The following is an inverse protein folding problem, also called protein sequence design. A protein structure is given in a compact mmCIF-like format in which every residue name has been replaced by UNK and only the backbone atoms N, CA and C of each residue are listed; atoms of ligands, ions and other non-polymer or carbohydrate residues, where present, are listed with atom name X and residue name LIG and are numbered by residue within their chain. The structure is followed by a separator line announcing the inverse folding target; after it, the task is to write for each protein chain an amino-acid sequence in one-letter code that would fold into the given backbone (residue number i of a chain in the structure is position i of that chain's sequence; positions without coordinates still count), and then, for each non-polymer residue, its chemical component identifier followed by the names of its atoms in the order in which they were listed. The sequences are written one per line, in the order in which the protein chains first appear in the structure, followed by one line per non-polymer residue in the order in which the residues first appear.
data_IF_656963458673
#
_entry.id   IF_656963458673
#
_cell.length_a   1.000
_cell.length_b   1.000
_cell.length_c   1.000
_cell.angle_alpha   90.00
_cell.angle_beta   90.00
_cell.angle_gamma   90.00
#
_symmetry.space_group_name_H-M   'P 1'
#
loop_
_entity.id
_entity.type
_entity.pdbx_description
1 polymer ?
#
# COMPACT_ATOMS: atom_id res chain seq x y z
N UNK A 1 -6.39 -2.63 -23.02
CA UNK A 1 -5.82 -3.77 -22.76
C UNK A 1 -6.43 -4.58 -21.85
N UNK A 2 -6.60 -5.66 -22.10
CA UNK A 2 -8.19 -6.49 -21.68
C UNK A 2 -7.91 -7.20 -20.49
N UNK A 3 -9.01 -7.09 -19.63
CA UNK A 3 -9.73 -8.24 -18.21
C UNK A 3 -9.14 -9.21 -18.66
N UNK A 4 -8.92 -9.75 -19.14
CA UNK A 4 -8.76 -11.12 -19.83
C UNK A 4 -7.26 -11.86 -19.42
N UNK A 5 -6.29 -10.90 -18.93
CA UNK A 5 -4.41 -11.05 -18.69
C UNK A 5 -4.68 -11.03 -17.14
N UNK A 6 -5.38 -10.57 -16.44
CA UNK A 6 -5.68 -10.10 -15.06
C UNK A 6 -6.70 -11.60 -14.70
N UNK A 7 -7.29 -12.22 -15.38
CA UNK A 7 -7.81 -13.24 -15.02
C UNK A 7 -7.06 -14.93 -15.23
N UNK A 8 -5.87 -14.36 -15.14
CA UNK A 8 -4.35 -15.66 -15.43
C UNK A 8 -3.93 -15.32 -14.05
N UNK A 9 -4.01 -14.54 -13.16
CA UNK A 9 -3.27 -14.11 -11.72
C UNK A 9 -4.21 -14.99 -10.81
N UNK A 10 -3.87 -15.73 -9.83
CA UNK A 10 -4.05 -16.50 -8.85
C UNK A 10 -4.13 -15.18 -7.25
N UNK A 11 -5.00 -14.57 -7.46
CA UNK A 11 -4.76 -13.59 -5.96
C UNK A 11 -5.23 -14.16 -4.33
N UNK A 12 -4.16 -14.43 -3.48
CA UNK A 12 -4.34 -15.26 -2.43
C UNK A 12 -4.80 -14.23 -1.22
N UNK A 13 -5.63 -14.37 -0.23
CA UNK A 13 -5.66 -13.85 1.01
C UNK A 13 -4.43 -14.73 1.74
N UNK A 14 -3.24 -13.61 2.54
CA UNK A 14 -2.34 -14.85 3.51
C UNK A 14 -2.40 -13.64 4.99
N UNK A 15 -2.21 -14.44 5.77
CA UNK A 15 -2.30 -13.78 6.66
C UNK A 15 -1.54 -12.97 7.12
N UNK A 16 -1.97 -12.15 8.08
CA UNK A 16 -1.31 -10.59 7.77
C UNK A 16 0.21 -10.53 8.49
N UNK A 17 0.54 -11.10 9.20
CA UNK A 17 1.84 -11.11 9.76
C UNK A 17 2.67 -11.93 8.85
N UNK A 18 2.18 -12.59 8.01
CA UNK A 18 2.85 -13.22 7.06
C UNK A 18 3.61 -12.35 5.87
N UNK A 19 3.32 -11.20 5.51
CA UNK A 19 3.42 -10.11 4.98
C UNK A 19 3.44 -8.85 5.28
N UNK A 20 3.64 -8.50 6.45
CA UNK A 20 2.90 -7.18 7.39
C UNK A 20 3.98 -6.27 6.47
N UNK A 21 5.22 -6.41 5.99
CA UNK A 21 5.72 -5.47 5.53
C UNK A 21 5.63 -4.61 4.44
N UNK A 22 4.38 -5.38 3.88
CA UNK A 22 3.57 -5.38 2.56
C UNK A 22 2.10 -5.39 2.48
N UNK A 23 1.73 -4.22 2.11
CA UNK A 23 -0.52 -4.76 1.93
C UNK A 23 -0.94 -5.56 0.59
N UNK A 24 0.44 -6.06 0.22
CA UNK A 24 0.37 -6.52 -0.99
C UNK A 24 1.81 -7.03 -2.05
N UNK A 25 1.85 -8.03 -2.73
CA UNK A 25 3.21 -8.37 -2.93
C UNK A 25 3.03 -9.33 -4.38
N UNK A 26 3.70 -9.44 -5.37
CA UNK A 26 2.80 -10.27 -6.67
C UNK A 26 4.40 -11.14 -7.17
N UNK A 27 3.81 -11.96 -7.65
CA UNK A 27 5.44 -12.95 -8.70
C UNK A 27 4.43 -13.40 -9.64
N UNK A 28 4.69 -12.59 -10.90
CA UNK A 28 4.10 -12.79 -12.18
C UNK A 28 5.07 -12.81 -13.26
N UNK A 29 3.82 -13.35 -14.37
CA UNK A 29 4.67 -13.29 -15.29
C UNK A 29 3.55 -12.54 -16.24
N UNK A 30 4.21 -11.35 -16.59
CA UNK A 30 3.13 -10.34 -17.52
C UNK A 30 3.61 -10.53 -19.14
N UNK A 31 2.56 -10.56 -20.02
CA UNK A 31 3.00 -10.27 -21.29
C UNK A 31 4.51 -11.14 -21.39
N UNK A 32 4.67 -12.08 -21.33
CA UNK A 32 6.44 -12.96 -21.34
C UNK A 32 7.11 -12.49 -20.54
N UNK A 33 6.94 -11.33 -19.56
CA UNK A 33 8.38 -11.06 -18.99
C UNK A 33 8.36 -11.39 -17.82
N UNK A 34 8.95 -11.91 -16.86
CA UNK A 34 8.81 -11.96 -15.55
C UNK A 34 9.13 -10.63 -14.42
N UNK A 35 8.10 -10.53 -14.06
CA UNK A 35 7.71 -9.21 -12.98
C UNK A 35 7.21 -9.23 -11.22
N UNK A 36 8.29 -9.21 -10.97
CA UNK A 36 8.36 -9.02 -8.86
C UNK A 36 8.92 -8.16 -8.38
N UNK A 37 8.41 -8.01 -7.20
CA UNK A 37 9.81 -6.98 -6.01
C UNK A 37 10.51 -7.41 -5.47
N UNK A 38 11.65 -7.84 -5.29
CA UNK A 38 12.30 -8.68 -4.49
C UNK A 38 11.77 -9.45 -3.37
N UNK A 39 10.97 -8.52 -2.53
CA UNK A 39 10.13 -9.48 -1.55
C UNK A 39 9.43 -10.26 -1.98
N UNK A 40 9.17 -10.66 -3.20
CA UNK A 40 8.48 -11.99 -3.52
C UNK A 40 9.00 -13.41 -3.37
N UNK A 41 10.54 -13.09 -4.15
CA UNK A 41 11.35 -14.22 -3.45
C UNK A 41 11.61 -14.39 -1.80
N UNK A 42 11.90 -13.13 -0.98
CA UNK A 42 12.34 -13.73 0.35
C UNK A 42 10.67 -14.22 0.76
N UNK A 43 9.32 -14.05 0.61
CA UNK A 43 8.20 -14.17 0.50
C UNK A 43 8.02 -15.72 0.21
N UNK A 44 8.29 -16.37 -0.82
CA UNK A 44 8.55 -17.47 -1.74
C UNK A 44 6.64 -17.41 -2.10
N UNK A 45 6.45 -16.35 -2.90
CA UNK A 45 4.96 -16.08 -3.58
C UNK A 45 5.65 -17.01 -5.00
N UNK A 46 4.89 -18.08 -5.53
CA UNK A 46 4.64 -18.64 -6.69
C UNK A 46 4.62 -17.81 -8.21
N UNK A 47 5.14 -18.20 -9.05
CA UNK A 47 4.90 -17.15 -10.11
C UNK A 47 3.32 -17.47 -10.62
N UNK A 48 2.90 -16.34 -10.92
CA UNK A 48 1.18 -16.18 -11.13
C UNK A 48 0.63 -16.06 -9.85
N UNK A 49 1.12 -15.33 -8.93
CA UNK A 49 0.68 -15.46 -7.61
C UNK A 49 0.78 -13.98 -7.22
N UNK A 50 -0.91 -13.01 -7.11
CA UNK A 50 -0.74 -12.03 -5.93
C UNK A 50 -1.33 -12.17 -4.81
N UNK A 51 0.00 -11.90 -3.86
CA UNK A 51 -0.95 -11.99 -2.45
C UNK A 51 -1.10 -10.72 -2.00
N UNK A 52 -2.45 -10.39 -1.11
CA UNK A 52 -2.99 -9.29 -0.42
C UNK A 52 -3.15 -10.21 1.28
N UNK A 53 -3.07 -9.30 1.79
CA UNK A 53 -3.15 -9.41 3.29
C UNK A 53 -4.36 -9.60 3.68
N UNK A 54 -4.56 -10.26 4.48
CA UNK A 54 -6.19 -10.99 4.96
C UNK A 54 -6.58 -9.75 5.89
N UNK A 55 -5.89 -8.52 6.52
CA UNK A 55 -6.47 -7.80 6.84
C UNK A 55 -7.47 -6.85 5.96
N UNK A 56 -6.93 -6.53 4.83
CA UNK A 56 -6.81 -5.49 3.91
C UNK A 56 -8.37 -6.23 3.68
N UNK A 57 -8.20 -7.16 3.28
CA UNK A 57 -9.78 -8.28 2.67
C UNK A 57 -10.66 -7.10 1.61
N UNK A 58 -11.25 -6.14 2.98
CA UNK A 58 -12.56 -5.30 2.74
C UNK A 58 -12.08 -4.34 1.71
N UNK A 59 -10.59 -4.25 1.10
CA UNK A 59 -10.03 -3.05 0.54
C UNK A 59 -9.49 -3.67 -0.91
N UNK A 60 -9.32 -5.01 -1.01
CA UNK A 60 -8.75 -5.86 -2.00
C UNK A 60 -8.95 -5.31 -3.33
N UNK A 61 -10.28 -4.50 -4.14
CA UNK A 61 -10.09 -4.39 -5.06
C UNK A 61 -9.13 -3.10 -5.29
N UNK A 62 -9.12 -2.57 -4.19
CA UNK A 62 -8.10 -0.89 -4.98
C UNK A 62 -6.91 -1.48 -4.71
N UNK A 63 -6.23 -2.47 -3.74
CA UNK A 63 -4.97 -2.56 -4.14
C UNK A 63 -4.86 -3.59 -4.87
N UNK A 64 -5.62 -4.66 -5.26
CA UNK A 64 -4.96 -5.37 -6.79
C UNK A 64 -5.19 -4.46 -7.91
N UNK A 65 -6.24 -3.46 -8.01
CA UNK A 65 -6.10 -2.39 -9.13
C UNK A 65 -4.67 -1.50 -9.20
N UNK A 66 -4.16 -1.29 -7.71
CA UNK A 66 -2.56 -0.59 -7.59
C UNK A 66 -1.36 -2.04 -8.14
N UNK A 67 -1.96 -2.80 -8.08
CA UNK A 67 -0.09 -3.83 -8.48
C UNK A 67 -0.85 -4.23 -9.55
N UNK A 68 -1.63 -4.83 -10.25
CA UNK A 68 -2.06 -4.61 -11.81
C UNK A 68 -1.72 -3.17 -12.83
N UNK A 69 -1.77 -2.19 -12.11
CA UNK A 69 -1.75 -0.84 -12.93
C UNK A 69 -0.15 -0.77 -13.00
N UNK A 70 0.89 -1.05 -11.55
CA UNK A 70 2.47 -1.20 -11.50
C UNK A 70 2.65 -2.07 -12.42
N UNK A 71 2.59 -3.28 -12.45
CA UNK A 71 2.63 -4.49 -12.91
C UNK A 71 2.73 -3.93 -14.74
N UNK A 72 1.53 -3.71 -15.07
CA UNK A 72 1.05 -3.15 -16.64
C UNK A 72 2.36 -2.10 -16.77
N UNK A 73 2.94 -0.93 -15.99
CA UNK A 73 3.80 0.26 -16.24
C UNK A 73 5.63 -0.76 -16.36
N UNK A 74 5.08 -1.98 -15.34
CA UNK A 74 6.96 -2.32 -15.55
C UNK A 74 7.28 -3.27 -16.39
N UNK A 75 5.70 -3.37 -17.32
CA UNK A 75 5.76 -3.96 -18.75
C UNK A 75 5.95 -3.02 -20.00
N UNK A 76 5.70 -2.17 -19.54
CA UNK A 76 6.18 -0.96 -20.43
C UNK A 76 7.20 -0.31 -20.38
N UNK A 77 8.23 -0.70 -19.43
CA UNK A 77 9.72 -0.24 -19.59
C UNK A 77 9.94 1.09 -18.43
N UNK A 78 8.68 1.03 -17.62
CA UNK A 78 9.22 1.83 -16.24
C UNK A 78 9.73 1.42 -15.21
N UNK A 79 10.42 2.07 -14.46
CA UNK A 79 11.37 1.69 -13.64
C UNK A 79 10.30 1.15 -12.58
N UNK A 80 11.01 0.96 -11.51
CA UNK A 80 9.65 0.14 -9.94
C UNK A 80 9.07 2.15 -9.45
N UNK A 81 9.79 3.03 -9.16
CA UNK A 81 9.49 4.17 -8.65
C UNK A 81 8.73 4.71 -9.56
N UNK A 82 8.95 5.41 -10.59
CA UNK A 82 8.23 5.52 -11.89
C UNK A 82 6.70 4.76 -12.28
N UNK A 83 6.58 3.39 -12.47
CA UNK A 83 5.39 2.23 -12.38
C UNK A 83 4.63 2.60 -11.42
N UNK A 84 5.52 2.69 -9.89
CA UNK A 84 4.47 3.23 -8.60
C UNK A 84 3.80 4.62 -8.59
N UNK A 85 4.51 5.44 -9.28
CA UNK A 85 3.62 6.84 -9.38
C UNK A 85 2.78 6.92 -10.17
N UNK A 86 3.23 6.03 -11.57
CA UNK A 86 2.02 6.27 -12.17
C UNK A 86 0.54 5.08 -11.76
N UNK A 87 0.55 4.16 -11.29
CA UNK A 87 -0.44 2.89 -10.46
C UNK A 87 -0.80 4.03 -9.59
N UNK A 88 -0.56 5.15 -8.95
CA UNK A 88 -1.43 5.88 -7.91
C UNK A 88 -1.94 7.32 -8.51
N UNK A 89 -1.09 7.51 -9.88
CA UNK A 89 -2.08 8.50 -10.56
C UNK A 89 -3.57 7.77 -11.31
N UNK A 90 -3.17 6.92 -11.37
CA UNK A 90 -4.59 5.39 -11.95
C UNK A 90 -5.48 5.25 -11.05
N UNK A 91 -4.90 5.25 -9.94
CA UNK A 91 -6.23 4.99 -8.52
C UNK A 91 -6.72 6.15 -8.27
N UNK A 92 -6.05 7.56 -8.51
CA UNK A 92 -6.81 8.81 -8.00
C UNK A 92 -7.56 8.76 -9.25
N UNK A 93 -7.44 9.24 -10.39
CA UNK A 93 -7.94 8.72 -11.64
C UNK A 93 -9.47 8.41 -11.58
N UNK A 94 -9.48 6.84 -11.27
CA UNK A 94 -10.56 6.03 -11.15
C UNK A 94 -11.15 6.18 -9.73
N UNK A 95 -10.71 6.60 -8.34
CA UNK A 95 -11.38 6.27 -7.12
C UNK A 95 -11.28 7.58 -5.94
N UNK A 96 -10.89 8.39 -6.98
CA UNK A 96 -10.79 9.84 -5.76
C UNK A 96 -12.25 10.18 -5.48
N UNK A 97 -13.34 9.78 -6.03
CA UNK A 97 -14.46 10.15 -5.63
C UNK A 97 -15.49 8.69 -4.74
N UNK A 98 -14.62 7.51 -4.41
CA UNK A 98 -14.99 6.99 -3.56
C UNK A 98 -14.56 6.94 -2.60
N UNK A 99 -15.80 7.19 -1.59
CA UNK A 99 -15.43 7.33 0.21
C UNK A 99 -14.81 5.85 0.55
N UNK A 100 -15.03 4.84 0.24
CA UNK A 100 -13.85 3.56 0.87
C UNK A 100 -12.90 3.94 0.58
N UNK A 101 -12.47 3.82 -1.03
CA UNK A 101 -10.91 4.12 -1.46
C UNK A 101 -10.09 5.43 -0.44
N UNK A 102 -10.85 6.76 -0.42
CA UNK A 102 -10.76 7.65 0.27
C UNK A 102 -10.36 7.22 2.09
N UNK A 103 -11.08 6.32 2.62
CA UNK A 103 -11.20 6.36 4.07
C UNK A 103 -9.68 5.41 4.00
N UNK A 104 -9.30 4.02 3.27
CA UNK A 104 -8.28 3.52 2.60
C UNK A 104 -6.98 4.08 2.74
N UNK A 105 -7.23 5.41 2.01
CA UNK A 105 -5.86 6.04 2.01
C UNK A 105 -5.59 6.94 2.81
N UNK A 106 -6.13 7.07 4.05
CA UNK A 106 -5.79 7.53 5.16
C UNK A 106 -5.53 6.32 6.31
N UNK A 107 -5.41 4.86 6.13
CA UNK A 107 -4.38 4.10 6.64
C UNK A 107 -3.34 4.50 6.62
N UNK A 108 -2.71 4.55 8.50
CA UNK A 108 -1.42 5.08 8.79
C UNK A 108 -0.45 4.42 7.92
N UNK A 109 -0.90 2.95 7.81
CA UNK A 109 0.18 2.15 6.89
C UNK A 109 0.94 2.17 5.77
N UNK A 110 -0.52 2.91 5.10
CA UNK A 110 -0.40 3.28 3.78
C UNK A 110 -0.65 4.55 2.88
N UNK A 111 -0.93 5.41 3.81
CA UNK A 111 -1.00 6.79 3.70
C UNK A 111 0.11 7.36 2.79
N UNK A 112 -0.14 8.86 1.91
CA UNK A 112 1.03 8.98 1.50
C UNK A 112 2.16 10.20 1.98
N UNK A 113 2.94 10.40 2.10
CA UNK A 113 4.03 11.52 2.59
C UNK A 113 3.24 12.51 2.56
N UNK A 114 2.53 13.20 1.48
CA UNK A 114 2.06 14.39 1.58
C UNK A 114 0.52 14.64 2.54
N UNK A 115 0.13 13.31 2.00
CA UNK A 115 -0.98 13.25 3.00
C UNK A 115 -0.63 13.50 5.08
N UNK A 116 0.31 12.68 5.55
CA UNK A 116 0.99 12.96 6.55
C UNK A 116 1.45 14.69 7.00
N UNK A 117 2.08 15.46 5.82
CA UNK A 117 2.67 16.56 5.80
C UNK A 117 1.56 17.65 5.79
N UNK A 118 0.50 17.47 5.19
CA UNK A 118 -0.54 18.21 5.39
C UNK A 118 -0.77 18.58 7.05
N UNK A 119 -0.82 17.34 7.66
CA UNK A 119 -1.45 17.45 9.04
C UNK A 119 -0.80 18.46 10.05
N UNK A 120 -1.38 19.23 10.19
CA UNK A 120 -0.85 20.71 11.65
C UNK A 120 0.27 19.96 12.34
N UNK A 121 0.89 20.52 12.53
CA UNK A 121 2.80 20.24 13.58
C UNK A 121 3.24 18.62 13.15
N UNK A 122 2.93 18.51 12.02
CA UNK A 122 3.71 17.39 11.52
C UNK A 122 4.74 17.61 9.85
N UNK A 123 5.53 18.14 10.12
CA UNK A 123 6.56 18.49 8.93
C UNK A 123 7.03 17.32 8.28
N UNK A 124 7.78 17.49 6.77
CA UNK A 124 8.72 16.18 6.49
C UNK A 124 9.27 15.84 7.03
N UNK A 125 10.19 16.25 8.27
CA UNK A 125 11.27 15.73 8.61
C UNK A 125 10.31 14.19 9.28
N UNK A 126 9.20 15.05 9.88
CA UNK A 126 8.42 13.66 11.18
C UNK A 126 7.35 12.64 10.54
N UNK A 127 7.15 13.35 8.99
CA UNK A 127 6.42 12.33 8.42
C UNK A 127 7.00 11.56 7.91
N UNK A 128 8.40 11.54 7.36
CA UNK A 128 9.23 10.36 7.01
C UNK A 128 9.83 9.60 8.21
N UNK A 129 9.69 10.11 9.49
CA UNK A 129 9.88 9.20 10.63
C UNK A 129 8.82 8.03 10.65
N UNK A 130 7.64 8.89 10.35
CA UNK A 130 6.45 7.86 10.22
C UNK A 130 6.12 6.80 9.33
N UNK A 131 6.73 7.14 8.09
CA UNK A 131 6.83 6.09 7.20
C UNK A 131 8.15 5.23 7.17
N UNK A 132 9.16 5.31 8.06
CA UNK A 132 11.00 4.92 8.00
C UNK A 132 10.27 3.37 9.27
N UNK A 133 8.88 4.18 10.06
CA UNK A 133 8.76 3.04 11.21
C UNK A 133 7.60 2.30 10.90
N UNK A 134 6.76 2.50 9.64
CA UNK A 134 6.03 1.25 9.57
C UNK A 134 6.56 -0.27 9.15
N UNK A 135 5.21 -1.33 9.38
CA UNK A 135 3.95 -1.10 10.26
C UNK A 135 3.60 -0.52 11.39
N UNK A 136 2.92 -0.13 11.65
CA UNK A 136 2.10 -0.10 13.19
C UNK A 136 0.67 -1.08 13.48
N UNK A 137 0.68 -1.63 14.24
CA UNK A 137 -0.71 -2.78 14.59
C UNK A 137 -1.64 -2.07 15.68
N UNK A 138 -0.88 -0.11 15.96
CA UNK A 138 -2.45 1.06 16.51
C UNK A 138 -1.51 2.16 16.62
N UNK A 139 -2.80 3.02 16.24
CA UNK A 139 -1.96 4.47 16.69
C UNK A 139 -1.35 4.96 17.62
N UNK A 140 -1.51 4.28 18.86
CA UNK A 140 -0.72 4.21 20.02
C UNK A 140 1.18 4.16 19.58
N UNK A 141 1.40 3.34 19.26
CA UNK A 141 2.59 3.09 18.20
C UNK A 141 3.30 4.32 18.14
N UNK A 142 2.85 5.37 17.21
CA UNK A 142 3.47 6.31 16.81
C UNK A 142 3.76 7.59 17.75
N UNK A 143 3.36 7.01 19.17
CA UNK A 143 4.35 7.53 20.59
C UNK A 143 5.84 7.41 20.69
N UNK A 144 6.43 6.05 20.15
CA UNK A 144 7.82 5.57 19.73
C UNK A 144 8.34 6.73 19.34
N UNK A 145 8.03 7.32 18.50
CA UNK A 145 8.29 7.87 17.02
C UNK A 145 9.36 9.22 18.01
N UNK A 146 10.47 9.72 17.81
CA UNK A 146 10.64 10.67 18.55
C UNK A 146 10.34 12.11 17.73
N UNK A 147 9.49 13.26 18.49
CA UNK A 147 8.92 14.35 18.21
C UNK A 147 7.75 14.16 18.28
N UNK A 148 6.81 12.57 18.33
CA UNK A 148 5.38 12.32 18.76
C UNK A 148 5.13 12.42 19.54
N UNK A 149 4.43 13.62 20.59
CA UNK A 149 3.84 13.27 21.61
C UNK A 149 2.24 13.57 21.53
N UNK A 150 1.51 13.49 22.92
CA UNK A 150 0.06 13.17 23.10
C UNK A 150 -0.54 14.22 22.17
N UNK A 151 -0.09 15.52 21.74
CA UNK A 151 -0.99 16.28 20.94
C UNK A 151 -0.88 15.99 19.36
N UNK A 152 0.61 15.27 19.16
CA UNK A 152 0.41 15.44 17.69
C UNK A 152 -0.26 13.82 17.43
N UNK A 153 -0.24 12.89 18.18
CA UNK A 153 -0.91 11.75 18.76
C UNK A 153 -2.36 12.16 18.19
N UNK A 154 -3.05 13.13 18.61
CA UNK A 154 -4.42 13.92 18.71
C UNK A 154 -4.65 14.14 17.50
N UNK A 155 -3.63 14.52 16.93
CA UNK A 155 -3.83 15.58 15.16
C UNK A 155 -4.07 14.39 14.24
N UNK A 156 -3.00 13.26 14.42
CA UNK A 156 -3.14 12.29 14.22
C UNK A 156 -4.18 11.03 13.43
N UNK A 157 -4.72 10.93 14.77
CA UNK A 157 -5.96 9.94 14.97
C UNK A 157 -6.90 10.47 14.63
N UNK A 158 -7.22 12.07 14.06
CA UNK A 158 -8.84 12.94 13.95
C UNK A 158 -8.30 12.60 12.04
N UNK A 159 -7.84 12.14 11.61
CA UNK A 159 -7.32 11.74 10.12
C UNK A 159 -6.82 10.41 9.53
N UNK A 160 -6.26 9.99 10.54
CA UNK A 160 -5.98 8.44 10.01
C UNK A 160 -6.03 7.31 10.99
N UNK A 161 -5.80 6.34 10.76
CA UNK A 161 -6.34 4.99 11.65
C UNK A 161 -5.75 4.12 11.43
N UNK A 162 -5.56 3.06 11.97
CA UNK A 162 -4.76 1.50 11.84
C UNK A 162 -6.01 0.50 11.26
N UNK A 163 -5.84 -0.22 10.43
CA UNK A 163 -6.56 -1.27 10.31
C UNK A 163 -6.82 -2.65 11.23
N UNK A 164 -5.84 -2.63 11.84
CA UNK A 164 -5.36 -3.39 12.64
C UNK A 164 -5.95 -2.92 14.40
N UNK A 165 -6.11 -1.66 14.37
CA UNK A 165 -6.98 -1.48 15.83
C UNK A 165 -8.04 -1.41 15.40
N UNK A 166 -9.13 -2.38 16.26
CA UNK A 166 -10.80 -2.86 15.87
C UNK A 166 -11.19 -1.78 16.18
#
# INVERSE_FOLDING_TARGET
MREKEILKFTVKFVPHEKIKDYIACYNVIYEGKSIYPPAALHLGIPPGEIWISDAFRGYASYILFHELQEIKHRAEGYDVEEAHKLALRDEEMRFNKDEKWQKMKREINICTLESLISTPGIGKVLANRIMENRPYDKMEELLKIEGIGEKRLQALKLRFWCILEG
#
